data_IF_561934942188
#
_entry.id   IF_561934942188
#
_cell.length_a   1.000
_cell.length_b   1.000
_cell.length_c   1.000
_cell.angle_alpha   90.00
_cell.angle_beta   90.00
_cell.angle_gamma   90.00
#
_symmetry.space_group_name_H-M   'P 1'
#
loop_
_entity.id
_entity.type
_entity.pdbx_description
1 polymer ?
#
# COMPACT_ATOMS: atom_id res chain seq x y z
N UNK A 1 -24.86 15.99 22.60
CA UNK A 1 -25.09 15.08 23.69
C UNK A 1 -23.60 13.83 23.32
N UNK A 2 -23.41 13.08 21.99
CA UNK A 2 -22.27 12.63 22.23
C UNK A 2 -21.34 13.47 22.05
N UNK A 3 -20.86 14.53 21.92
CA UNK A 3 -19.94 15.73 21.64
C UNK A 3 -19.35 15.76 23.36
N UNK A 4 -20.10 15.79 24.25
CA UNK A 4 -19.74 16.31 25.64
C UNK A 4 -19.13 15.09 26.34
N UNK A 5 -20.15 13.82 25.69
CA UNK A 5 -19.75 12.95 26.85
C UNK A 5 -18.29 12.39 26.64
N UNK A 6 -17.64 12.83 24.83
CA UNK A 6 -16.57 12.67 24.05
C UNK A 6 -15.51 13.20 24.79
N UNK A 7 -15.60 14.80 24.76
CA UNK A 7 -14.89 15.61 25.85
C UNK A 7 -14.77 15.50 27.42
N UNK A 8 -16.00 14.68 28.34
CA UNK A 8 -15.65 14.55 29.29
C UNK A 8 -14.64 12.82 29.02
N UNK A 9 -14.54 12.50 28.30
CA UNK A 9 -13.81 11.11 28.60
C UNK A 9 -12.82 11.54 27.71
N UNK A 10 -12.04 12.29 27.11
CA UNK A 10 -10.99 12.60 26.99
C UNK A 10 -10.39 13.70 28.31
N UNK A 11 -11.33 14.54 28.74
CA UNK A 11 -10.37 14.58 30.29
C UNK A 11 -10.63 13.89 31.25
N UNK A 12 -11.14 12.61 30.98
CA UNK A 12 -10.89 11.27 32.51
C UNK A 12 -9.58 10.62 32.04
N UNK A 13 -9.05 10.97 30.94
CA UNK A 13 -7.56 10.43 30.03
C UNK A 13 -6.71 10.78 31.48
N UNK A 14 -5.95 10.44 32.15
CA UNK A 14 -5.00 10.97 33.00
C UNK A 14 -3.93 9.78 32.00
N UNK A 15 -3.27 10.94 31.57
CA UNK A 15 -1.90 10.69 30.57
C UNK A 15 -2.39 11.33 29.67
N UNK A 16 -1.61 12.50 29.07
CA UNK A 16 -1.57 12.94 27.66
C UNK A 16 -0.54 12.19 27.24
N UNK A 17 -1.94 11.35 26.21
CA UNK A 17 -0.54 10.32 25.47
C UNK A 17 -0.95 11.04 23.66
N UNK A 18 0.49 11.69 23.41
CA UNK A 18 0.35 12.16 22.11
C UNK A 18 0.79 11.29 21.18
N UNK A 19 0.59 9.74 21.64
CA UNK A 19 0.13 8.60 20.41
C UNK A 19 -1.47 9.03 20.57
N UNK A 20 -2.07 9.26 19.56
CA UNK A 20 -3.52 9.09 19.75
C UNK A 20 -4.43 9.31 18.49
N UNK A 21 -4.09 9.78 17.58
CA UNK A 21 -5.02 10.10 16.43
C UNK A 21 -4.65 9.13 14.74
N UNK A 22 -3.49 8.43 14.50
CA UNK A 22 -3.67 7.91 13.42
C UNK A 22 -3.28 6.40 13.51
N UNK A 23 -4.32 5.69 12.75
CA UNK A 23 -4.33 4.26 12.76
C UNK A 23 -2.74 3.63 12.33
N UNK A 24 -2.86 2.35 12.60
CA UNK A 24 -1.25 1.78 12.26
C UNK A 24 -1.30 1.69 10.91
N UNK A 25 -2.35 1.50 9.86
CA UNK A 25 -2.54 1.74 8.51
C UNK A 25 -2.49 2.72 7.60
N UNK A 26 -3.06 4.49 8.47
CA UNK A 26 -2.60 4.88 7.88
C UNK A 26 -0.74 5.70 8.39
N UNK A 27 -0.67 5.08 9.56
CA UNK A 27 0.95 5.74 9.71
C UNK A 27 1.75 4.52 8.56
N UNK A 28 1.12 3.12 8.39
CA UNK A 28 1.96 2.49 7.29
C UNK A 28 1.99 3.18 5.90
N UNK A 29 0.90 4.22 5.58
CA UNK A 29 0.59 4.64 4.48
C UNK A 29 1.73 5.75 4.31
N UNK A 30 1.49 6.28 5.15
CA UNK A 30 2.28 7.93 5.36
C UNK A 30 4.01 7.63 5.68
N UNK A 31 4.48 6.46 5.63
CA UNK A 31 5.65 6.13 5.88
C UNK A 31 6.17 4.90 4.70
N UNK A 32 5.06 5.03 3.56
CA UNK A 32 5.31 4.29 2.50
C UNK A 32 6.51 5.34 1.71
N UNK A 33 7.70 4.33 0.99
CA UNK A 33 8.37 5.10 0.24
C UNK A 33 7.62 5.54 -1.04
N UNK A 34 7.72 7.29 -1.45
CA UNK A 34 6.97 7.47 -2.49
C UNK A 34 7.38 7.50 -3.57
N UNK A 35 8.69 6.90 -3.63
CA UNK A 35 9.50 7.06 -5.44
C UNK A 35 9.39 5.45 -5.55
N UNK A 36 10.13 4.45 -4.66
CA UNK A 36 9.50 3.41 -5.03
C UNK A 36 8.08 2.49 -4.62
N UNK A 37 7.11 2.92 -3.95
CA UNK A 37 6.04 2.47 -3.52
C UNK A 37 5.99 1.43 -2.79
N UNK A 38 7.78 1.33 -2.18
CA UNK A 38 7.26 0.05 -0.81
C UNK A 38 6.62 0.69 0.31
N UNK A 39 5.67 -0.41 0.80
CA UNK A 39 5.45 -0.09 1.90
C UNK A 39 6.27 -0.53 3.38
N UNK A 40 6.05 0.09 4.06
CA UNK A 40 7.60 -0.21 5.58
C UNK A 40 6.83 -1.68 6.14
N UNK A 41 7.97 -2.08 7.07
CA UNK A 41 7.91 -3.04 7.21
C UNK A 41 7.19 -2.82 9.01
N UNK A 42 6.77 -3.91 9.23
CA UNK A 42 6.00 -3.83 11.20
C UNK A 42 6.68 -2.96 11.76
N UNK A 43 8.38 -3.30 11.71
CA UNK A 43 8.96 -3.15 12.55
C UNK A 43 9.09 -1.27 12.55
N UNK A 44 9.04 -0.64 11.26
CA UNK A 44 9.28 0.32 11.30
C UNK A 44 7.90 1.58 11.62
N UNK A 45 6.41 0.31 11.32
CA UNK A 45 5.16 1.20 11.51
C UNK A 45 5.18 0.90 13.42
N UNK A 46 5.41 0.20 13.80
CA UNK A 46 5.19 -0.33 15.31
C UNK A 46 6.65 1.00 16.02
N UNK A 47 7.53 1.04 15.89
CA UNK A 47 8.87 2.20 16.42
C UNK A 47 7.50 3.41 15.56
N UNK A 48 7.55 3.64 14.70
CA UNK A 48 6.33 5.13 14.40
C UNK A 48 4.99 5.23 15.91
N UNK A 49 4.72 4.17 15.52
CA UNK A 49 3.21 4.24 16.39
C UNK A 49 2.77 4.61 17.89
N UNK A 50 4.73 3.52 18.07
CA UNK A 50 4.44 3.54 19.34
C UNK A 50 6.02 3.99 20.23
N UNK A 51 6.54 4.51 19.86
CA UNK A 51 8.51 4.95 20.22
C UNK A 51 8.02 6.67 20.23
N UNK A 52 8.69 7.54 21.02
CA UNK A 52 8.64 8.50 21.26
C UNK A 52 9.66 9.24 20.34
N UNK A 53 9.99 10.24 20.41
CA UNK A 53 11.17 11.05 19.57
C UNK A 53 12.53 10.87 20.44
N UNK A 54 12.50 11.01 21.95
CA UNK A 54 13.58 10.61 22.46
C UNK A 54 13.92 9.08 22.55
N UNK A 55 13.45 7.65 22.22
CA UNK A 55 13.42 6.86 21.93
C UNK A 55 12.74 5.51 22.94
N UNK A 56 12.39 6.65 23.97
CA UNK A 56 11.25 5.57 24.93
C UNK A 56 9.90 4.94 24.37
N UNK A 57 9.49 4.03 24.82
CA UNK A 57 8.26 3.64 24.37
C UNK A 57 7.07 4.24 24.85
N UNK A 58 6.23 4.46 24.34
CA UNK A 58 4.54 4.75 24.88
C UNK A 58 4.09 3.96 26.00
N UNK A 59 4.62 2.52 25.71
CA UNK A 59 3.95 1.33 26.05
C UNK A 59 4.94 0.53 26.63
N UNK A 60 4.44 -0.07 28.16
CA UNK A 60 5.43 -0.89 29.10
C UNK A 60 5.77 -1.93 28.15
N UNK A 61 5.25 -2.78 26.93
CA UNK A 61 5.27 -3.98 26.22
C UNK A 61 6.51 -3.66 24.75
N UNK A 62 5.85 -2.54 24.56
CA UNK A 62 6.98 -1.73 23.15
C UNK A 62 8.02 -2.36 22.69
N UNK A 63 9.03 -2.47 23.47
CA UNK A 63 10.52 -3.53 23.35
C UNK A 63 10.20 -4.51 22.89
N UNK A 64 9.25 -5.72 23.87
CA UNK A 64 9.22 -7.02 23.76
C UNK A 64 8.67 -7.28 22.30
N UNK A 65 7.32 -6.33 22.02
CA UNK A 65 6.51 -6.51 21.21
C UNK A 65 7.59 -6.45 18.96
N UNK A 66 7.96 -5.21 19.80
CA UNK A 66 9.57 -5.38 18.70
C UNK A 66 9.91 -6.46 18.48
N UNK A 67 10.64 -6.91 19.31
CA UNK A 67 11.78 -7.94 19.33
C UNK A 67 10.81 -9.74 19.18
N UNK A 68 9.65 -9.21 19.04
CA UNK A 68 8.90 -10.44 18.26
C UNK A 68 8.50 -10.32 17.15
N UNK A 69 8.01 -9.23 16.56
CA UNK A 69 7.98 -8.74 15.17
C UNK A 69 9.40 -8.79 14.38
N UNK A 70 10.50 -8.71 15.54
CA UNK A 70 11.55 -9.45 14.19
C UNK A 70 11.70 -10.80 13.99
N UNK A 71 11.58 -11.55 14.93
CA UNK A 71 11.59 -13.19 15.53
C UNK A 71 10.74 -13.60 14.29
N UNK A 72 9.41 -12.97 14.18
CA UNK A 72 8.42 -13.50 13.19
C UNK A 72 9.03 -13.05 11.98
N UNK A 73 9.63 -12.08 11.27
CA UNK A 73 9.92 -11.53 10.32
C UNK A 73 10.60 -13.23 9.93
N UNK A 74 11.87 -13.47 10.78
CA UNK A 74 12.74 -14.22 9.81
C UNK A 74 12.33 -15.53 10.34
N UNK A 75 11.55 -16.08 10.61
CA UNK A 75 11.05 -17.72 11.38
C UNK A 75 9.82 -17.95 10.04
N UNK A 76 8.81 -17.02 10.22
CA UNK A 76 7.31 -16.77 9.10
C UNK A 76 7.58 -16.04 8.01
N UNK A 77 8.95 -16.05 7.59
CA UNK A 77 8.98 -14.49 6.03
C UNK A 77 7.89 -15.49 5.35
N UNK A 78 8.25 -16.51 5.12
CA UNK A 78 7.28 -17.02 3.32
C UNK A 78 5.94 -17.07 3.61
N UNK A 79 5.32 -16.98 5.03
CA UNK A 79 3.86 -17.32 5.51
C UNK A 79 3.60 -15.70 5.13
N UNK A 80 4.67 -14.98 5.38
CA UNK A 80 3.73 -13.22 5.75
C UNK A 80 3.95 -12.62 4.06
N UNK A 81 5.08 -12.63 3.59
CA UNK A 81 5.05 -12.91 2.02
C UNK A 81 3.95 -12.95 1.21
N UNK A 82 3.55 -14.26 1.73
CA UNK A 82 2.39 -14.81 0.41
C UNK A 82 1.07 -14.33 1.18
N UNK A 83 0.96 -13.57 2.05
CA UNK A 83 -0.34 -13.18 2.42
C UNK A 83 -0.99 -11.95 1.75
N UNK A 84 -2.00 -11.70 1.39
CA UNK A 84 -2.85 -10.77 0.72
C UNK A 84 -1.86 -9.31 1.08
N UNK A 85 -1.73 -9.43 2.79
CA UNK A 85 -1.43 -8.30 2.68
C UNK A 85 -0.32 -8.26 4.38
N UNK A 86 1.00 -8.44 3.54
CA UNK A 86 2.07 -8.90 4.47
C UNK A 86 2.43 -8.08 5.68
N UNK A 87 1.80 -6.87 5.49
CA UNK A 87 1.96 -6.09 6.80
C UNK A 87 1.22 -6.60 8.04
N UNK A 88 -0.13 -6.38 7.27
CA UNK A 88 -1.36 -7.39 8.22
C UNK A 88 -0.87 -8.84 8.63
N UNK A 89 -0.19 -9.34 7.75
CA UNK A 89 -0.33 -10.68 8.43
C UNK A 89 1.01 -10.90 9.32
N UNK A 90 2.01 -10.18 9.64
CA UNK A 90 3.00 -10.25 9.97
C UNK A 90 2.56 -9.26 11.54
N UNK A 91 1.79 -8.53 11.89
CA UNK A 91 1.44 -8.09 12.80
C UNK A 91 0.51 -9.17 13.85
N UNK A 92 -0.61 -9.73 13.02
CA UNK A 92 -1.00 -11.22 13.26
C UNK A 92 -0.93 -12.03 13.87
N UNK A 93 0.41 -12.20 13.21
CA UNK A 93 1.06 -13.39 14.03
C UNK A 93 1.78 -13.27 15.46
N UNK A 94 2.04 -12.01 15.67
CA UNK A 94 2.88 -11.11 16.47
C UNK A 94 1.36 -11.26 17.87
N UNK A 95 0.68 -10.26 17.81
CA UNK A 95 -0.37 -9.53 18.34
C UNK A 95 -1.88 -10.52 18.03
N UNK A 96 -1.53 -11.33 17.37
CA UNK A 96 -3.14 -12.39 17.44
C UNK A 96 -4.04 -11.86 16.22
N UNK A 97 -5.00 -12.16 15.63
CA UNK A 97 -6.10 -12.40 15.03
C UNK A 97 -7.61 -12.23 16.00
N UNK A 98 -8.18 -11.05 16.41
CA UNK A 98 -9.00 -10.91 17.18
C UNK A 98 -10.12 -10.13 16.22
N UNK A 99 -11.43 -10.92 15.82
CA UNK A 99 -12.52 -10.30 14.93
C UNK A 99 -13.31 -9.48 15.74
N UNK A 100 -12.48 -9.05 17.03
CA UNK A 100 -13.80 -7.87 17.92
C UNK A 100 -12.71 -7.03 18.76
N UNK A 101 -11.26 -6.48 18.22
CA UNK A 101 -10.50 -5.84 19.57
C UNK A 101 -11.50 -4.54 19.68
N UNK A 102 -11.96 -4.43 20.84
CA UNK A 102 -12.73 -2.85 21.18
C UNK A 102 -11.75 -1.69 21.65
N UNK A 103 -11.24 -1.14 21.07
CA UNK A 103 -11.19 0.60 21.96
C UNK A 103 -10.59 0.22 23.49
N UNK A 104 -9.31 0.12 23.75
CA UNK A 104 -9.46 0.25 25.12
C UNK A 104 -6.99 -0.58 25.65
N UNK A 105 -6.97 -1.02 24.95
CA UNK A 105 -5.50 -2.26 24.85
C UNK A 105 -4.61 -1.19 24.90
N UNK A 106 -4.68 0.45 24.37
CA UNK A 106 -3.23 0.64 23.76
C UNK A 106 -2.31 0.35 22.93
N UNK A 107 -2.87 -1.06 22.26
CA UNK A 107 -2.57 -1.75 20.77
C UNK A 107 -3.70 -1.48 20.08
N UNK A 108 -3.44 -0.38 18.93
CA UNK A 108 -4.54 -0.29 17.41
C UNK A 108 -4.35 -1.42 17.12
N UNK A 109 -4.04 -2.64 17.14
CA UNK A 109 -4.17 -3.72 15.81
C UNK A 109 -5.17 -3.51 14.80
N UNK A 110 -4.99 -3.90 13.55
CA UNK A 110 -5.25 -3.95 12.46
C UNK A 110 -6.64 -4.62 12.90
N UNK A 111 -7.59 -3.65 12.85
CA UNK A 111 -8.76 -4.25 12.56
C UNK A 111 -9.47 -4.56 10.87
N UNK A 112 -10.74 -5.07 10.81
CA UNK A 112 -10.87 -5.93 9.61
C UNK A 112 -11.19 -4.72 8.67
N UNK A 113 -11.44 -3.64 9.17
CA UNK A 113 -11.72 -1.90 8.76
C UNK A 113 -10.30 -1.88 7.65
N UNK A 114 -9.32 -1.97 8.55
CA UNK A 114 -8.13 -1.44 8.37
C UNK A 114 -7.07 -2.27 7.27
N UNK A 115 -7.38 -4.15 7.71
CA UNK A 115 -7.16 -4.39 6.91
C UNK A 115 -7.58 -4.30 5.47
N UNK A 116 -8.92 -3.92 5.17
CA UNK A 116 -10.20 -3.88 4.14
C UNK A 116 -9.42 -2.69 3.10
N UNK A 117 -9.32 -1.35 4.21
CA UNK A 117 -8.56 -0.21 3.36
C UNK A 117 -6.99 -0.68 2.60
N UNK A 118 -6.75 -1.41 3.38
CA UNK A 118 -5.48 -1.99 3.15
C UNK A 118 -5.29 -2.64 1.48
N UNK A 119 -6.12 -3.63 1.69
CA UNK A 119 -6.53 -4.10 0.45
C UNK A 119 -7.17 -3.90 -0.62
N UNK A 120 -7.91 -2.90 -0.44
CA UNK A 120 -8.93 -1.79 -1.64
C UNK A 120 -7.27 -1.08 -1.93
N UNK A 121 -6.48 -0.35 -1.07
CA UNK A 121 -5.54 0.34 -1.62
C UNK A 121 -4.72 -0.30 -2.41
N UNK A 122 -4.12 -1.37 -2.86
CA UNK A 122 -2.80 -2.73 -2.90
C UNK A 122 -4.15 -2.80 -4.34
N UNK A 123 -5.17 -2.58 -3.91
CA UNK A 123 -5.83 -3.35 -5.54
C UNK A 123 -5.89 -1.83 -6.63
N UNK A 124 -6.66 -1.00 -5.65
CA UNK A 124 -6.32 0.82 -6.49
C UNK A 124 -4.86 0.69 -7.49
N UNK A 125 -3.55 0.32 -7.00
CA UNK A 125 -2.78 0.80 -7.27
C UNK A 125 -2.22 -0.46 -8.64
N UNK A 126 -2.76 -2.03 -7.96
CA UNK A 126 -2.51 -2.86 -9.31
C UNK A 126 -3.45 -2.34 -10.66
N UNK A 127 -4.48 -1.66 -10.41
CA UNK A 127 -5.28 -1.37 -11.28
C UNK A 127 -4.75 -0.04 -12.69
N UNK A 128 -4.09 1.09 -11.12
CA UNK A 128 -3.29 1.92 -12.19
C UNK A 128 -2.34 1.23 -12.51
N UNK A 129 -1.41 0.55 -11.92
CA UNK A 129 -0.44 0.30 -12.91
C UNK A 129 -0.70 -0.84 -14.35
N UNK A 130 -1.86 -1.74 -14.30
CA UNK A 130 -2.57 -2.25 -15.36
C UNK A 130 -3.03 -0.97 -16.18
N UNK A 131 -3.36 -0.17 -16.00
CA UNK A 131 -4.22 0.49 -17.03
C UNK A 131 -2.61 1.52 -17.42
N UNK A 132 -1.57 2.02 -16.70
CA UNK A 132 -0.92 2.25 -16.93
C UNK A 132 0.00 1.70 -18.42
N UNK A 133 0.68 0.43 -18.13
CA UNK A 133 0.60 -0.73 -19.05
C UNK A 133 -0.22 -0.99 -19.81
N UNK A 134 -2.00 -0.76 -19.92
CA UNK A 134 -2.47 -1.31 -21.55
C UNK A 134 -2.34 0.37 -22.31
N UNK A 135 -2.18 1.82 -21.73
CA UNK A 135 -1.97 2.60 -22.49
C UNK A 135 -0.69 2.89 -23.37
N UNK A 136 0.26 2.40 -22.21
CA UNK A 136 1.58 2.07 -23.33
C UNK A 136 1.61 1.26 -24.23
N UNK A 137 0.96 0.28 -24.21
CA UNK A 137 0.83 -0.71 -25.84
C UNK A 137 -0.50 -0.38 -26.76
N UNK A 138 -1.11 0.69 -26.14
CA UNK A 138 -2.53 1.45 -26.98
C UNK A 138 -1.64 2.27 -27.69
N UNK A 139 -0.54 3.53 -27.40
CA UNK A 139 0.59 4.27 -28.36
C UNK A 139 1.20 3.23 -28.89
N UNK A 140 2.27 2.31 -28.60
CA UNK A 140 2.75 1.03 -29.17
C UNK A 140 2.15 0.75 -30.30
N UNK A 141 0.94 0.45 -30.61
CA UNK A 141 0.23 -0.35 -31.47
C UNK A 141 0.03 1.04 -32.05
N UNK A 142 -0.63 2.42 -32.07
CA UNK A 142 -1.17 3.35 -32.78
C UNK A 142 -0.16 3.91 -33.59
N UNK A 143 1.60 3.93 -32.72
CA UNK A 143 2.64 4.57 -33.72
C UNK A 143 2.81 3.05 -34.90
N UNK A 144 2.63 1.78 -34.51
CA UNK A 144 2.66 0.76 -35.13
C UNK A 144 1.64 0.46 -36.27
N UNK A 145 0.62 1.16 -36.45
CA UNK A 145 -0.80 1.61 -37.18
C UNK A 145 -0.17 3.00 -37.88
N UNK A 146 0.20 3.88 -37.77
CA UNK A 146 1.09 4.75 -38.92
C UNK A 146 2.13 4.57 -39.28
N UNK A 147 2.67 3.74 -38.59
CA UNK A 147 3.86 3.25 -39.60
C UNK A 147 3.48 2.60 -40.72
N UNK A 148 2.03 1.65 -40.31
CA UNK A 148 2.28 0.76 -41.48
C UNK A 148 1.07 1.19 -42.60
N UNK A 149 0.24 2.24 -42.43
CA UNK A 149 -0.47 3.24 -42.97
C UNK A 149 0.76 3.69 -44.09
N UNK A 150 1.47 4.84 -43.58
CA UNK A 150 2.29 5.02 -44.26
C UNK A 150 3.19 4.27 -45.13
N UNK A 151 3.29 2.45 -44.64
CA UNK A 151 4.45 2.10 -45.71
C UNK A 151 3.39 1.37 -46.93
N UNK A 152 1.96 1.57 -46.22
CA UNK A 152 1.01 1.02 -47.56
C UNK A 152 0.69 2.05 -48.47
N UNK A 153 0.91 3.24 -48.22
CA UNK A 153 0.52 4.24 -48.97
C UNK A 153 1.48 4.62 -49.75
N UNK A 154 3.07 4.24 -49.53
CA UNK A 154 4.52 4.62 -50.23
C UNK A 154 4.35 3.34 -51.66
N UNK A 155 3.55 2.11 -51.10
CA UNK A 155 3.53 1.05 -51.75
C UNK A 155 2.58 0.93 -53.11
N UNK A 156 1.17 1.77 -52.49
CA UNK A 156 0.37 2.19 -53.46
C UNK A 156 0.84 3.15 -54.37
N UNK A 157 1.88 3.96 -53.98
CA UNK A 157 2.73 4.92 -54.89
C UNK A 157 3.43 4.83 -55.91
N UNK A 158 4.12 3.56 -55.53
CA UNK A 158 5.28 2.46 -56.32
C UNK A 158 4.46 2.09 -57.67
N UNK A 159 3.08 1.02 -57.12
CA UNK A 159 2.11 0.29 -58.02
C UNK A 159 1.49 1.15 -58.54
N UNK A 160 1.07 2.22 -58.76
CA UNK A 160 0.32 3.09 -59.62
C UNK A 160 1.77 3.50 -60.24
N UNK A 161 2.70 3.98 -60.31
CA UNK A 161 3.88 4.35 -61.78
C UNK A 161 4.28 3.35 -62.40
N UNK A 162 4.71 1.90 -61.79
CA UNK A 162 4.71 0.75 -62.37
C UNK A 162 3.55 0.52 -63.33
N UNK A 163 2.14 0.65 -62.89
CA UNK A 163 0.78 0.00 -63.79
C UNK A 163 1.62 1.07 -64.70
N UNK A 164 1.33 2.39 -64.62
CA UNK A 164 1.63 3.54 -66.00
C UNK A 164 3.06 3.28 -66.69
N UNK A 165 4.06 3.03 -66.31
CA UNK A 165 5.17 2.85 -67.49
C UNK A 165 4.79 1.35 -67.91
N UNK A 166 4.06 0.03 -67.24
CA UNK A 166 3.38 -0.86 -68.21
C UNK A 166 2.68 -0.46 -69.64
N UNK A 167 1.94 0.60 -69.03
CA UNK A 167 1.05 1.19 -70.65
C UNK A 167 1.67 1.71 -71.71
N UNK A 168 2.64 2.41 -71.33
CA UNK A 168 2.92 3.01 -72.33
C UNK A 168 4.31 2.16 -73.35
#
# INVERSE_FOLDING_TARGET
>A
KRSNQNTASRGKQEMGFKVGTKSIAQIAHELRNKETGEWPTAMQVWKATYQKVDGTWSISNGEGILAKLNEVAQSQQEKISSAPVPLVEHFALVLGRKANHSRGVGLRAINGVAEERLRLLAQIEAAEKRAAAAQERADAAEQRAVAMEDHVQKLDEVNARLHEEQQS
#
